data_IF_424894367644
#
_entry.id   IF_424894367644
#
_cell.length_a   1.000
_cell.length_b   1.000
_cell.length_c   1.000
_cell.angle_alpha   90.00
_cell.angle_beta   90.00
_cell.angle_gamma   90.00
#
_symmetry.space_group_name_H-M   'P 1'
#
loop_
_entity.id
_entity.type
_entity.pdbx_description
1 polymer ?
#
# COMPACT_ATOMS: atom_id res chain seq x y z
N UNK A 1 48.55 -59.86 -9.91
CA UNK A 1 48.35 -60.54 -11.18
C UNK A 1 47.81 -58.85 -11.94
N UNK A 2 49.15 -58.84 -13.14
CA UNK A 2 49.02 -58.14 -13.74
C UNK A 2 48.47 -58.38 -15.27
N UNK A 3 47.51 -58.11 -16.20
CA UNK A 3 47.81 -57.41 -17.38
C UNK A 3 46.37 -56.82 -18.13
N UNK A 4 46.47 -55.41 -18.54
CA UNK A 4 47.80 -54.93 -19.63
C UNK A 4 46.92 -54.20 -20.64
N UNK A 5 47.24 -52.86 -21.09
CA UNK A 5 47.31 -52.68 -22.72
C UNK A 5 46.07 -52.69 -23.26
N UNK A 6 45.75 -51.17 -23.67
CA UNK A 6 45.96 -50.64 -24.96
C UNK A 6 45.91 -48.66 -25.21
N UNK A 7 47.58 -48.42 -25.59
CA UNK A 7 47.05 -47.31 -25.96
C UNK A 7 46.90 -47.00 -27.41
N UNK A 8 45.81 -45.75 -27.69
CA UNK A 8 46.02 -45.27 -29.27
C UNK A 8 44.76 -44.00 -29.40
N UNK A 9 44.64 -43.24 -30.17
CA UNK A 9 45.87 -42.28 -30.82
C UNK A 9 44.73 -41.06 -30.88
N UNK A 10 46.06 -39.37 -30.92
CA UNK A 10 45.18 -38.44 -30.88
C UNK A 10 44.45 -38.22 -32.40
N UNK A 11 43.52 -37.53 -32.57
CA UNK A 11 42.66 -37.03 -33.57
C UNK A 11 42.82 -35.56 -33.39
N UNK A 12 43.77 -34.82 -33.55
CA UNK A 12 43.06 -33.25 -34.03
C UNK A 12 42.22 -33.27 -35.07
N UNK A 13 41.41 -32.45 -34.79
CA UNK A 13 40.02 -31.90 -35.30
C UNK A 13 40.13 -30.45 -35.18
N UNK A 14 40.24 -29.79 -36.06
CA UNK A 14 40.08 -28.12 -36.13
C UNK A 14 38.32 -27.58 -35.97
N UNK A 15 38.05 -26.75 -34.96
CA UNK A 15 36.82 -26.42 -34.77
C UNK A 15 37.29 -24.85 -35.40
N UNK A 16 36.40 -25.24 -36.89
CA UNK A 16 36.16 -23.50 -37.19
C UNK A 16 35.20 -22.54 -36.26
N UNK A 17 36.25 -21.60 -36.10
CA UNK A 17 35.46 -20.19 -35.43
C UNK A 17 34.17 -19.71 -36.11
N UNK A 18 33.16 -20.07 -36.36
CA UNK A 18 31.78 -19.73 -37.01
C UNK A 18 31.87 -17.90 -35.87
N UNK A 19 32.12 -17.00 -36.69
CA UNK A 19 31.87 -15.48 -35.49
C UNK A 19 30.71 -15.66 -35.98
N UNK A 20 29.88 -16.11 -35.28
CA UNK A 20 28.31 -15.17 -35.37
C UNK A 20 28.37 -13.76 -35.12
N UNK A 21 27.80 -13.11 -36.50
CA UNK A 21 27.59 -11.77 -36.23
C UNK A 21 26.70 -11.55 -35.04
N UNK A 22 27.13 -10.73 -34.07
CA UNK A 22 26.59 -9.75 -33.48
C UNK A 22 24.92 -9.54 -33.60
N UNK A 23 24.18 -10.88 -33.18
CA UNK A 23 23.22 -9.91 -32.72
C UNK A 23 22.97 -8.92 -32.39
N UNK A 24 22.64 -7.83 -32.34
CA UNK A 24 22.07 -6.51 -31.16
C UNK A 24 20.85 -7.21 -30.60
N UNK A 25 20.82 -8.02 -29.85
CA UNK A 25 19.64 -8.46 -28.90
C UNK A 25 19.42 -7.10 -28.66
N UNK A 26 18.28 -6.38 -29.26
CA UNK A 26 17.28 -5.33 -28.88
C UNK A 26 17.07 -5.80 -28.06
N UNK A 27 17.08 -5.85 -26.80
CA UNK A 27 16.61 -5.59 -25.51
C UNK A 27 15.20 -5.23 -25.64
N UNK A 28 13.92 -6.18 -25.57
CA UNK A 28 12.61 -5.75 -25.38
C UNK A 28 12.83 -4.50 -24.03
N UNK A 29 12.14 -3.18 -24.41
CA UNK A 29 11.94 -2.84 -23.62
C UNK A 29 11.67 -2.99 -22.28
N UNK A 30 12.11 -3.24 -21.52
CA UNK A 30 12.00 -3.67 -20.07
C UNK A 30 10.63 -3.25 -20.13
N UNK A 31 9.24 -4.20 -19.49
CA UNK A 31 7.86 -3.70 -19.77
C UNK A 31 7.73 -2.83 -18.23
N UNK A 32 7.69 -1.42 -18.91
CA UNK A 32 7.72 0.06 -18.09
C UNK A 32 6.81 -1.14 -16.64
N UNK A 33 7.02 -1.34 -15.69
CA UNK A 33 5.84 -1.65 -14.58
C UNK A 33 4.51 -0.58 -14.18
N UNK A 34 3.55 -1.36 -15.60
CA UNK A 34 2.54 -0.27 -15.94
C UNK A 34 1.38 -0.20 -14.39
N UNK A 35 1.73 -0.22 -13.19
CA UNK A 35 1.11 0.30 -12.15
C UNK A 35 2.31 1.18 -11.40
N UNK A 36 3.38 1.67 -12.28
CA UNK A 36 4.43 1.82 -11.01
C UNK A 36 3.88 3.44 -10.60
N UNK A 37 3.06 4.57 -11.11
CA UNK A 37 2.23 5.83 -11.16
C UNK A 37 1.30 5.09 -10.19
N UNK A 38 0.52 4.24 -10.30
CA UNK A 38 -0.37 3.86 -9.49
C UNK A 38 -0.27 3.44 -7.72
N UNK A 39 1.50 2.62 -7.67
CA UNK A 39 1.82 2.15 -6.78
C UNK A 39 2.64 3.72 -5.76
N UNK A 40 3.39 4.71 -6.70
CA UNK A 40 3.63 6.28 -6.31
C UNK A 40 2.41 7.03 -5.86
N UNK A 41 1.33 6.74 -6.13
CA UNK A 41 0.39 7.99 -5.68
C UNK A 41 -1.26 7.73 -5.48
N UNK A 42 -0.66 6.10 -5.03
CA UNK A 42 -2.06 5.27 -4.19
C UNK A 42 -3.21 5.42 -5.40
N UNK A 43 -3.10 5.25 -6.61
CA UNK A 43 -4.43 5.01 -7.44
C UNK A 43 -4.48 3.77 -8.42
N UNK A 44 -5.56 3.44 -8.98
CA UNK A 44 -6.25 2.17 -9.25
C UNK A 44 -5.16 2.14 -11.30
N UNK A 45 -4.79 1.04 -10.98
CA UNK A 45 -4.08 0.74 -12.21
C UNK A 45 -4.88 -0.29 -12.88
N UNK A 46 -5.34 0.38 -13.68
CA UNK A 46 -6.75 -0.20 -14.72
C UNK A 46 -5.78 -1.52 -16.07
N UNK A 47 -4.69 -1.33 -16.09
CA UNK A 47 -3.89 -2.27 -16.90
C UNK A 47 -4.00 -3.91 -15.96
N UNK A 48 -4.31 -3.68 -14.51
CA UNK A 48 -3.99 -5.15 -13.88
C UNK A 48 -5.45 -4.90 -13.08
N UNK A 49 -6.51 -4.41 -13.07
CA UNK A 49 -7.67 -4.07 -12.02
C UNK A 49 -7.47 -3.76 -11.01
N UNK A 50 -6.60 -3.20 -10.49
CA UNK A 50 -5.96 -3.36 -9.10
C UNK A 50 -5.72 -1.73 -8.22
N UNK A 51 -6.49 -1.78 -7.18
CA UNK A 51 -5.75 -0.32 -6.21
C UNK A 51 -4.72 -0.62 -5.61
N UNK A 52 -4.07 0.68 -5.79
CA UNK A 52 -2.94 0.79 -4.80
C UNK A 52 -3.11 1.42 -2.97
N UNK A 53 -2.51 1.22 -1.80
CA UNK A 53 -2.98 2.35 -0.75
C UNK A 53 -1.89 1.85 0.11
N UNK A 54 -1.27 2.79 0.20
CA UNK A 54 0.69 2.89 0.63
C UNK A 54 1.10 1.78 0.13
N UNK A 55 1.49 1.41 -1.41
CA UNK A 55 2.18 0.27 -1.85
C UNK A 55 1.73 -1.04 -1.63
N UNK A 56 0.30 -1.04 -1.09
CA UNK A 56 -0.57 -2.52 -1.12
C UNK A 56 -1.46 -2.08 -1.78
N UNK A 57 -1.42 -4.08 -2.65
CA UNK A 57 -2.24 -3.91 -3.71
C UNK A 57 -3.73 -4.10 -2.88
N UNK A 58 -4.74 -3.93 -3.47
CA UNK A 58 -6.38 -3.52 -3.23
C UNK A 58 -7.08 -4.51 -3.98
N UNK A 59 -7.57 -5.43 -4.06
CA UNK A 59 -8.16 -6.03 -5.28
C UNK A 59 -9.68 -5.54 -5.25
N UNK A 60 -9.98 -5.81 -4.66
CA UNK A 60 -11.51 -4.82 -4.40
C UNK A 60 -11.52 -3.55 -4.91
N UNK A 61 -12.58 -3.28 -5.91
CA UNK A 61 -12.61 -1.69 -6.18
C UNK A 61 -13.30 -0.91 -5.40
N UNK A 62 -14.73 -1.66 -5.05
CA UNK A 62 -15.26 -1.07 -3.52
C UNK A 62 -14.59 -0.64 -2.04
N UNK A 63 -13.68 -1.71 -2.21
CA UNK A 63 -13.22 -1.49 -1.14
C UNK A 63 -11.98 -0.39 -0.98
N UNK A 64 -11.33 -0.08 -2.79
CA UNK A 64 -9.89 1.06 -2.79
C UNK A 64 -11.42 2.42 -2.89
N UNK A 65 -12.28 2.44 -3.62
CA UNK A 65 -13.21 3.67 -3.06
C UNK A 65 -13.08 4.21 -2.09
N UNK A 66 -13.75 2.87 -1.48
CA UNK A 66 -14.04 3.31 0.30
C UNK A 66 -13.25 4.05 0.93
N UNK A 67 -12.20 3.53 1.03
CA UNK A 67 -10.76 4.30 1.51
C UNK A 67 -10.07 5.95 1.26
N UNK A 68 -11.04 6.29 -0.39
CA UNK A 68 -10.77 7.23 -0.53
C UNK A 68 -9.44 7.84 -0.55
N UNK A 69 -8.39 7.06 -1.44
CA UNK A 69 -6.85 7.46 -1.61
C UNK A 69 -6.52 8.36 -2.07
N UNK A 70 -7.09 8.84 -2.70
CA UNK A 70 -6.38 10.51 -3.35
C UNK A 70 -7.19 11.96 -2.64
N UNK A 71 -8.46 11.41 -2.10
CA UNK A 71 -8.73 12.87 -1.08
C UNK A 71 -9.80 13.56 -2.53
N UNK A 72 -10.40 14.16 -2.39
CA UNK A 72 -11.40 15.44 -2.78
C UNK A 72 -11.25 16.64 -2.58
N UNK A 73 -11.53 17.51 -3.94
CA UNK A 73 -12.28 18.74 -3.53
C UNK A 73 -13.67 19.14 -3.43
N UNK A 74 -13.35 19.55 -1.90
CA UNK A 74 -14.78 19.72 -1.56
C UNK A 74 -15.03 21.49 -1.46
N UNK A 75 -16.60 21.89 -1.29
CA UNK A 75 -17.01 23.55 -0.99
C UNK A 75 -16.72 23.56 0.51
N UNK A 76 -15.60 24.03 1.22
CA UNK A 76 -15.32 23.82 2.40
C UNK A 76 -16.71 24.83 3.06
N UNK A 77 -17.82 26.08 2.78
CA UNK A 77 -18.62 26.61 2.79
C UNK A 77 -19.78 25.47 2.93
N UNK A 78 -20.03 24.40 2.47
CA UNK A 78 -21.18 23.35 2.76
C UNK A 78 -20.83 22.66 4.21
N UNK A 79 -20.01 22.46 4.69
CA UNK A 79 -20.27 21.96 6.25
C UNK A 79 -20.46 23.06 7.17
N UNK A 80 -21.27 22.69 7.74
CA UNK A 80 -22.27 23.21 9.38
C UNK A 80 -21.87 22.20 10.09
N UNK A 81 -21.51 20.84 10.31
CA UNK A 81 -20.76 20.52 11.30
C UNK A 81 -19.67 21.04 11.83
N UNK A 82 -19.83 21.49 13.49
CA UNK A 82 -18.78 21.80 14.20
C UNK A 82 -17.39 21.43 13.77
N UNK A 83 -17.23 19.98 14.11
CA UNK A 83 -16.03 19.36 14.06
C UNK A 83 -15.41 19.23 12.60
N UNK A 84 -16.36 19.37 11.40
CA UNK A 84 -15.46 19.43 10.28
C UNK A 84 -14.89 21.20 9.88
N UNK A 85 -16.14 21.81 10.79
CA UNK A 85 -15.60 23.50 10.53
C UNK A 85 -13.91 24.00 10.74
N UNK A 86 -14.22 23.19 12.37
CA UNK A 86 -12.83 22.93 12.99
C UNK A 86 -11.63 22.12 12.31
N UNK A 87 -11.81 21.19 11.67
CA UNK A 87 -10.79 20.03 11.35
C UNK A 87 -10.48 20.79 9.77
N UNK A 88 -11.28 21.50 9.20
CA UNK A 88 -10.95 22.07 8.14
C UNK A 88 -9.55 23.59 8.27
N UNK A 89 -10.05 24.38 9.46
CA UNK A 89 -9.72 25.07 9.70
C UNK A 89 -7.66 24.75 10.20
N UNK A 90 -7.85 23.80 10.78
CA UNK A 90 -6.29 23.13 11.44
C UNK A 90 -6.18 22.01 10.63
N UNK A 91 -6.30 21.45 9.38
CA UNK A 91 -6.21 20.08 9.01
C UNK A 91 -5.97 19.08 9.43
N UNK A 92 -7.42 18.86 10.51
CA UNK A 92 -7.54 18.14 11.29
C UNK A 92 -8.51 16.82 10.87
N UNK A 93 -9.15 16.00 11.53
CA UNK A 93 -9.92 15.15 11.47
C UNK A 93 -11.07 15.34 12.22
N UNK A 94 -12.53 15.02 11.54
CA UNK A 94 -13.81 15.63 12.06
C UNK A 94 -14.43 13.96 12.63
N UNK A 95 -14.06 13.52 14.00
CA UNK A 95 -14.61 12.19 14.06
C UNK A 95 -15.68 11.79 14.07
N UNK A 96 -16.27 12.47 13.93
CA UNK A 96 -18.00 12.49 14.10
C UNK A 96 -18.56 12.11 12.40
N UNK A 97 -18.17 13.05 11.93
CA UNK A 97 -18.53 13.26 10.25
C UNK A 97 -17.45 11.85 9.16
N UNK A 98 -16.22 11.67 10.04
CA UNK A 98 -15.10 10.86 9.67
C UNK A 98 -14.43 11.19 8.07
N UNK A 99 -13.68 12.34 8.22
CA UNK A 99 -13.49 13.53 7.12
C UNK A 99 -11.87 14.11 7.99
N UNK A 100 -10.81 13.96 6.93
CA UNK A 100 -9.85 14.46 7.32
C UNK A 100 -9.47 15.79 6.33
N UNK A 101 -8.96 16.16 6.55
CA UNK A 101 -8.48 17.92 5.27
C UNK A 101 -6.74 17.97 5.64
N UNK A 102 -6.40 17.79 4.60
CA UNK A 102 -4.94 18.13 4.72
C UNK A 102 -4.99 18.59 3.33
N UNK A 103 -4.14 20.11 3.03
CA UNK A 103 -3.46 20.62 1.77
C UNK A 103 -4.81 21.27 1.13
N UNK A 104 -5.83 21.24 1.71
CA UNK A 104 -6.79 22.09 1.15
C UNK A 104 -8.14 20.94 0.32
N UNK A 105 -7.83 19.32 0.80
CA UNK A 105 -8.27 18.36 -0.16
C UNK A 105 -9.02 17.70 1.43
N UNK A 106 -10.04 16.74 1.40
CA UNK A 106 -11.04 16.48 2.35
C UNK A 106 -10.04 14.79 1.75
N UNK A 107 -10.72 13.53 2.87
CA UNK A 107 -10.20 12.78 2.80
C UNK A 107 -11.16 11.44 3.68
N UNK A 108 -11.79 10.47 3.19
CA UNK A 108 -13.48 10.42 3.71
C UNK A 108 -12.48 8.59 4.53
N UNK A 109 -11.58 8.33 4.80
CA UNK A 109 -10.87 7.19 5.82
C UNK A 109 -9.84 8.14 6.44
N UNK A 110 -9.42 7.13 7.89
CA UNK A 110 -8.65 7.81 8.84
C UNK A 110 -6.78 7.45 7.94
N UNK A 111 -6.97 6.55 7.55
CA UNK A 111 -6.12 6.17 6.98
C UNK A 111 -5.26 6.95 5.88
N UNK A 112 -6.07 7.25 5.14
CA UNK A 112 -5.82 7.96 3.69
C UNK A 112 -5.29 9.32 4.51
N UNK A 113 -6.34 9.71 5.23
CA UNK A 113 -6.09 11.40 6.44
C UNK A 113 -4.57 11.56 6.47
N UNK A 114 -4.04 10.54 7.22
CA UNK A 114 -3.07 10.26 8.15
C UNK A 114 -2.02 10.45 6.81
N UNK A 115 -1.87 8.86 5.40
CA UNK A 115 -0.92 9.00 4.77
C UNK A 115 -0.90 10.58 3.73
N UNK A 116 -2.02 11.25 3.39
CA UNK A 116 -1.45 12.68 2.73
C UNK A 116 -0.74 13.33 3.67
N UNK A 117 -0.66 13.05 5.07
CA UNK A 117 0.73 13.99 5.90
C UNK A 117 1.67 13.29 6.24
N UNK A 118 1.99 11.93 5.58
CA UNK A 118 2.90 11.95 5.77
C UNK A 118 3.82 12.04 3.71
N UNK A 119 4.40 11.45 3.27
CA UNK A 119 5.50 11.09 1.97
C UNK A 119 5.49 10.06 1.49
N UNK A 120 5.72 9.33 0.33
CA UNK A 120 5.66 8.46 -0.32
C UNK A 120 7.27 8.79 -0.55
N UNK A 121 7.98 7.79 0.07
CA UNK A 121 9.37 7.59 -0.31
C UNK A 121 9.71 5.68 -0.63
N UNK A 122 10.77 5.75 -1.92
CA UNK A 122 11.01 4.18 -2.18
C UNK A 122 12.38 3.52 -1.15
N UNK A 123 11.94 2.34 -0.54
CA UNK A 123 12.93 1.80 0.22
C UNK A 123 14.15 1.85 0.50
N UNK A 124 14.68 2.44 -0.99
CA UNK A 124 16.14 2.53 -1.27
C UNK A 124 17.28 3.83 -1.07
N UNK A 125 15.83 4.48 -0.94
CA UNK A 125 16.20 5.68 -0.18
C UNK A 125 16.35 6.05 1.15
N UNK A 126 16.13 5.14 2.05
CA UNK A 126 16.45 5.09 3.46
C UNK A 126 17.68 4.91 3.85
N UNK A 127 18.44 6.37 3.97
CA UNK A 127 19.69 5.95 4.47
C UNK A 127 19.97 5.37 5.99
N UNK A 128 19.42 5.42 6.77
CA UNK A 128 19.31 4.59 8.09
C UNK A 128 19.34 3.04 7.87
N UNK A 129 20.30 2.02 8.39
CA UNK A 129 20.71 0.98 8.45
C UNK A 129 19.51 0.03 9.05
N UNK A 130 18.73 0.67 10.23
CA UNK A 130 17.98 0.28 10.79
C UNK A 130 16.59 0.83 10.63
N UNK A 131 16.47 1.34 9.74
CA UNK A 131 15.54 1.54 9.00
C UNK A 131 14.87 0.53 7.60
N UNK A 132 16.25 0.30 6.87
CA UNK A 132 16.05 -0.40 6.15
C UNK A 132 15.67 -1.63 6.36
N UNK A 133 16.63 -2.03 7.27
CA UNK A 133 16.44 -3.39 8.20
C UNK A 133 15.14 -3.87 8.72
N UNK A 134 14.36 -3.26 8.42
CA UNK A 134 12.74 -3.18 9.03
C UNK A 134 11.68 -4.14 8.59
N UNK A 135 11.77 -5.18 9.32
CA UNK A 135 11.19 -6.91 8.06
C UNK A 135 9.33 -6.28 8.32
N UNK A 136 9.41 -5.61 8.82
CA UNK A 136 7.08 -5.39 8.82
C UNK A 136 7.16 -4.41 7.58
N UNK A 137 5.79 -3.81 6.72
CA UNK A 137 5.56 -2.49 6.11
C UNK A 137 5.41 -1.16 7.58
N UNK A 138 5.03 -1.80 8.52
CA UNK A 138 5.03 -0.53 9.84
C UNK A 138 6.39 -0.58 10.45
N UNK A 139 7.00 0.40 10.91
CA UNK A 139 8.11 0.55 11.34
C UNK A 139 8.36 2.09 12.04
N UNK A 140 8.57 2.28 13.24
CA UNK A 140 9.21 4.02 14.38
C UNK A 140 10.81 3.53 14.34
N UNK A 141 11.11 4.00 13.65
CA UNK A 141 12.35 4.35 14.31
C UNK A 141 13.16 5.50 15.31
N UNK A 142 13.67 5.15 16.50
CA UNK A 142 13.97 6.16 17.18
C UNK A 142 15.33 7.12 17.06
N UNK A 143 15.74 6.57 16.62
CA UNK A 143 17.20 6.86 15.73
C UNK A 143 16.73 8.03 15.00
N UNK A 144 16.17 8.22 14.04
CA UNK A 144 15.51 8.38 13.13
C UNK A 144 14.46 9.71 13.37
N UNK A 145 13.98 9.66 14.19
CA UNK A 145 12.13 10.05 14.56
C UNK A 145 11.39 9.68 13.39
N UNK A 146 11.74 9.23 12.49
CA UNK A 146 10.45 8.50 11.20
C UNK A 146 9.97 7.23 11.55
N UNK A 147 8.77 7.89 10.96
CA UNK A 147 7.39 6.01 10.66
C UNK A 147 7.56 5.92 9.24
N UNK A 148 7.23 4.19 9.40
CA UNK A 148 7.06 3.62 7.85
C UNK A 148 5.69 3.35 7.96
N UNK A 149 4.51 3.59 7.42
CA UNK A 149 3.29 2.91 7.06
C UNK A 149 3.48 2.63 5.50
N UNK A 150 3.81 1.19 5.07
CA UNK A 150 4.05 0.76 3.37
C UNK A 150 4.93 1.74 3.01
N UNK A 151 4.76 2.13 1.55
CA UNK A 151 5.67 3.56 1.23
C UNK A 151 5.74 4.67 1.47
N UNK A 152 5.05 5.28 2.11
CA UNK A 152 4.83 6.42 3.53
C UNK A 152 5.56 6.64 4.40
N UNK A 153 6.71 7.46 4.71
CA UNK A 153 7.36 8.16 5.42
C UNK A 153 6.52 9.34 6.47
N UNK A 154 6.90 9.02 7.79
CA UNK A 154 6.09 10.54 9.07
C UNK A 154 7.40 11.07 9.09
N UNK A 155 7.50 12.40 9.69
CA UNK A 155 8.38 12.61 10.46
C UNK A 155 7.54 13.07 11.54
N UNK A 156 6.31 12.81 11.86
CA UNK A 156 5.57 13.07 13.02
C UNK A 156 5.15 11.70 13.67
N UNK A 157 5.22 11.10 14.77
CA UNK A 157 4.42 9.67 15.41
C UNK A 157 3.87 9.96 15.92
N UNK A 158 2.44 11.58 16.15
CA UNK A 158 1.55 11.02 16.12
C UNK A 158 0.36 10.68 14.65
N UNK A 159 1.25 10.84 13.86
CA UNK A 159 0.97 10.74 12.48
C UNK A 159 0.90 9.51 12.01
N UNK A 160 1.97 9.09 12.16
CA UNK A 160 2.65 7.43 12.18
C UNK A 160 1.61 6.40 13.02
N UNK A 161 1.40 6.86 14.02
CA UNK A 161 0.48 5.74 15.05
C UNK A 161 -0.80 5.80 14.33
N UNK A 162 -1.17 6.82 14.12
CA UNK A 162 -2.50 6.77 13.49
C UNK A 162 -2.73 5.95 11.55
N UNK A 163 -1.68 6.59 11.08
CA UNK A 163 -1.38 5.62 10.03
C UNK A 163 -1.43 4.45 10.26
N UNK A 164 -0.51 4.08 10.96
CA UNK A 164 -0.62 2.49 11.18
C UNK A 164 -1.70 2.08 11.91
N UNK A 165 -2.68 2.56 12.55
CA UNK A 165 -3.98 1.95 13.21
C UNK A 165 -4.48 1.57 11.59
N UNK A 166 -4.52 2.01 11.00
CA UNK A 166 -5.37 2.78 9.68
C UNK A 166 -5.17 2.00 8.75
N UNK A 167 -3.88 1.22 9.25
CA UNK A 167 -3.37 0.35 7.89
C UNK A 167 -3.58 -1.01 8.33
N UNK A 168 -3.53 -1.48 9.31
CA UNK A 168 -4.16 -2.46 9.83
C UNK A 168 -5.08 -2.98 9.90
N UNK A 169 -6.15 -1.90 9.54
CA UNK A 169 -7.81 -1.90 9.54
C UNK A 169 -7.65 -2.53 7.87
N UNK A 170 -7.24 -1.56 7.40
CA UNK A 170 -7.23 -1.70 5.63
C UNK A 170 -6.70 -3.07 5.17
N UNK A 171 -5.65 -3.98 6.11
CA UNK A 171 -5.30 -5.46 6.10
C UNK A 171 -6.54 -5.96 6.01
N UNK A 172 -7.15 -5.98 7.27
CA UNK A 172 -8.06 -6.83 7.91
C UNK A 172 -9.33 -6.47 6.99
N UNK A 173 -9.85 -5.39 6.21
CA UNK A 173 -10.27 -5.35 5.38
C UNK A 173 -10.47 -5.85 3.91
N UNK A 174 -9.15 -5.48 3.57
CA UNK A 174 -8.85 -6.73 2.39
C UNK A 174 -9.16 -8.17 2.24
N UNK A 175 -8.63 -8.51 3.49
CA UNK A 175 -8.47 -10.21 3.52
C UNK A 175 -10.41 -10.16 3.89
N UNK A 176 -10.83 -9.85 4.15
CA UNK A 176 -12.42 -9.89 4.54
C UNK A 176 -13.19 -9.63 2.86
N UNK A 177 -12.68 -8.95 1.95
CA UNK A 177 -13.21 -8.34 1.07
C UNK A 177 -13.16 -9.27 -0.31
N UNK A 178 -12.10 -10.39 -0.03
CA UNK A 178 -12.45 -11.74 -0.92
C UNK A 178 -13.58 -12.99 -0.33
N UNK A 179 -14.33 -12.20 0.92
CA UNK A 179 -15.22 -13.52 0.87
C UNK A 179 -16.83 -12.31 1.20
N UNK A 180 -16.49 -11.06 1.28
CA UNK A 180 -17.55 -10.42 1.36
C UNK A 180 -17.21 -8.62 1.45
N UNK A 181 -17.64 -8.16 0.43
CA UNK A 181 -16.91 -6.49 0.56
C UNK A 181 -17.83 -5.86 1.42
N UNK A 182 -18.86 -6.01 1.57
CA UNK A 182 -19.57 -5.10 2.36
C UNK A 182 -19.51 -5.59 4.31
N UNK A 183 -18.52 -6.55 4.51
CA UNK A 183 -17.67 -6.69 5.59
C UNK A 183 -16.76 -6.47 5.60
N UNK A 184 -16.18 -5.75 4.54
CA UNK A 184 -14.65 -4.87 4.29
C UNK A 184 -15.19 -3.60 4.64
N UNK A 185 -16.17 -3.40 4.18
CA UNK A 185 -16.73 -2.17 4.32
C UNK A 185 -17.28 -1.85 6.06
N UNK A 186 -17.68 -2.46 6.50
CA UNK A 186 -18.45 -2.51 7.44
C UNK A 186 -16.95 -2.32 8.91
N UNK A 187 -16.27 -3.28 8.72
CA UNK A 187 -14.67 -3.19 8.98
C UNK A 187 -14.21 -1.58 9.03
N UNK A 188 -13.92 -1.28 7.58
CA UNK A 188 -13.40 0.37 7.83
C UNK A 188 -13.96 1.38 8.68
N UNK A 189 -15.26 1.05 8.81
CA UNK A 189 -16.47 1.93 9.37
C UNK A 189 -16.69 1.99 10.39
N UNK A 190 -16.61 1.00 11.08
CA UNK A 190 -16.63 0.35 12.69
C UNK A 190 -18.07 0.27 12.45
N UNK A 191 -18.91 -0.73 11.66
CA UNK A 191 -20.18 -0.96 11.34
C UNK A 191 -20.83 -2.18 11.48
N UNK A 192 -21.91 -2.90 10.78
CA UNK A 192 -22.60 -3.78 10.97
C UNK A 192 -22.67 -4.42 8.79
N UNK A 193 -21.85 -5.27 8.84
CA UNK A 193 -22.11 -5.85 7.22
C UNK A 193 -23.85 -6.22 7.75
N UNK A 194 -24.12 -5.67 6.68
CA UNK A 194 -26.41 -5.65 6.40
C UNK A 194 -26.23 -7.25 6.04
N UNK A 195 -25.12 -8.36 4.97
CA UNK A 195 -25.34 -9.18 4.61
C UNK A 195 -25.30 -10.26 5.45
N UNK A 196 -23.79 -10.35 6.26
CA UNK A 196 -23.04 -10.94 7.27
C UNK A 196 -24.28 -10.59 8.82
N UNK A 197 -24.89 -9.48 8.79
CA UNK A 197 -25.33 -9.52 10.37
C UNK A 197 -23.95 -9.46 11.58
N UNK A 198 -22.91 -9.06 11.11
CA UNK A 198 -22.10 -8.85 11.87
C UNK A 198 -21.93 -7.73 12.68
N UNK A 199 -21.54 -7.18 13.03
CA UNK A 199 -21.04 -5.74 13.75
C UNK A 199 -19.27 -5.59 14.00
N UNK A 200 -18.58 -4.91 13.44
CA UNK A 200 -17.25 -4.68 13.75
C UNK A 200 -16.85 -3.47 14.53
N UNK A 201 -15.91 -3.47 15.10
CA UNK A 201 -15.28 -2.48 15.74
C UNK A 201 -13.37 -3.41 15.82
N UNK A 202 -12.57 -1.81 15.75
CA UNK A 202 -11.08 -2.31 15.67
C UNK A 202 -10.78 -2.89 14.64
N UNK A 203 -11.72 -3.79 13.27
CA UNK A 203 -11.48 -4.73 12.50
C UNK A 203 -11.77 -6.01 13.18
N UNK A 204 -12.41 -6.20 14.03
CA UNK A 204 -12.89 -7.34 14.76
C UNK A 204 -14.61 -7.32 15.17
N UNK A 205 -14.92 -8.79 14.84
CA UNK A 205 -16.20 -8.83 15.04
C UNK A 205 -16.73 -8.74 16.48
N UNK A 206 -18.08 -7.88 16.82
CA UNK A 206 -18.40 -7.83 18.20
C UNK A 206 -20.27 -8.44 18.50
N UNK A 207 -20.20 -8.78 19.26
CA UNK A 207 -21.58 -9.70 19.90
C UNK A 207 -22.99 -8.54 19.41
N UNK A 208 -22.55 -7.31 19.48
CA UNK A 208 -23.97 -6.38 19.44
C UNK A 208 -23.47 -5.14 18.56
N UNK A 209 -23.96 -4.68 17.75
CA UNK A 209 -23.88 -3.20 16.58
C UNK A 209 -23.77 -2.44 17.96
N UNK A 210 -23.27 -1.91 18.62
CA UNK A 210 -23.25 -0.46 19.42
C UNK A 210 -24.13 0.25 17.87
N UNK A 211 -25.12 0.58 17.47
CA UNK A 211 -25.68 1.97 16.84
C UNK A 211 -24.76 3.51 17.44
N UNK A 212 -23.89 3.79 17.07
CA UNK A 212 -23.76 5.06 17.07
C UNK A 212 -24.87 6.07 16.83
#
# INVERSE_FOLDING_TARGET
MIPGWRRRTALIGAFAAAMSLLGCDEHEPREHDACAEAVARNLWCEARNVGFVAGVPIQSHLLFDALDAHGHELNPKAFTCTGCVEAIRVGGFCDKCRIGWVGGMAYFSRLTYHLARGRVESAADHRCGACRAAPEPTHWCDACKRGVVGNTVFDNRADFLGARRGFDLMLTADEASRRCETCALAILADDSCFFCKIAYLDGKPVATAQRN
#
